data_IF_028526693068
#
_entry.id   IF_028526693068
#
_cell.length_a   1.000
_cell.length_b   1.000
_cell.length_c   1.000
_cell.angle_alpha   90.00
_cell.angle_beta   90.00
_cell.angle_gamma   90.00
#
_symmetry.space_group_name_H-M   'P 1'
#
loop_
_entity.id
_entity.type
_entity.pdbx_description
1 polymer ?
#
# COMPACT_ATOMS: atom_id res chain seq x y z
N UNK A 1 -8.35 -15.07 -4.75
CA UNK A 1 -9.02 -14.99 -6.05
C UNK A 1 -9.08 -13.21 -6.40
N UNK A 2 -9.00 -12.94 -7.84
CA UNK A 2 -9.35 -11.51 -8.17
C UNK A 2 -10.00 -12.11 -9.60
N UNK A 3 -10.23 -13.25 -9.96
CA UNK A 3 -10.68 -13.58 -11.28
C UNK A 3 -12.34 -13.98 -11.01
N UNK A 4 -12.93 -14.12 -9.95
CA UNK A 4 -14.09 -13.84 -9.83
C UNK A 4 -15.06 -12.86 -8.83
N UNK A 5 -14.79 -11.20 -9.92
CA UNK A 5 -15.53 -10.58 -8.92
C UNK A 5 -17.20 -10.48 -8.74
N UNK A 6 -17.57 -10.63 -8.02
CA UNK A 6 -19.35 -9.95 -8.03
C UNK A 6 -19.86 -9.23 -8.88
N UNK A 7 -20.75 -9.51 -9.61
CA UNK A 7 -21.57 -8.84 -10.36
C UNK A 7 -21.76 -7.27 -9.65
N UNK A 8 -22.13 -7.00 -7.93
CA UNK A 8 -22.13 -6.32 -7.47
C UNK A 8 -21.26 -5.20 -7.37
N UNK A 9 -19.93 -5.54 -7.56
CA UNK A 9 -19.12 -4.74 -7.43
C UNK A 9 -18.69 -3.86 -8.63
N UNK A 10 -19.09 -5.40 -9.81
CA UNK A 10 -18.91 -3.90 -10.94
C UNK A 10 -20.02 -3.25 -11.47
N UNK A 11 -21.24 -3.63 -11.03
CA UNK A 11 -22.38 -2.66 -10.82
C UNK A 11 -22.12 -1.57 -10.43
N UNK A 12 -21.14 -1.22 -9.46
CA UNK A 12 -20.73 0.22 -8.58
C UNK A 12 -19.21 0.63 -8.77
N UNK A 13 -18.94 -0.41 -9.58
CA UNK A 13 -17.86 0.44 -9.77
C UNK A 13 -17.03 -0.43 -11.79
N UNK A 14 -18.16 -0.17 -12.70
CA UNK A 14 -17.15 -0.74 -14.07
C UNK A 14 -16.15 -0.77 -14.45
N UNK A 15 -15.02 0.24 -14.05
CA UNK A 15 -13.98 0.17 -13.95
C UNK A 15 -13.11 -1.53 -13.45
N UNK A 16 -13.97 -1.93 -12.84
CA UNK A 16 -13.38 -3.39 -12.14
C UNK A 16 -12.53 -3.48 -11.40
N UNK A 17 -11.81 -2.88 -10.99
CA UNK A 17 -9.97 -2.27 -10.06
C UNK A 17 -10.58 -2.10 -8.64
N UNK A 18 -9.81 -2.64 -7.92
CA UNK A 18 -10.04 -2.96 -6.41
C UNK A 18 -8.96 -1.97 -6.11
N UNK A 19 -9.10 -1.22 -4.49
CA UNK A 19 -10.28 -1.32 -4.16
C UNK A 19 -11.32 -0.23 -4.52
N UNK A 20 -12.49 -0.25 -4.11
CA UNK A 20 -13.54 0.40 -4.43
C UNK A 20 -14.60 -0.18 -2.29
N UNK A 21 -15.06 1.50 -2.66
CA UNK A 21 -16.14 1.96 -1.29
C UNK A 21 -17.02 2.42 -1.78
N UNK A 22 -18.52 1.42 -1.32
CA UNK A 22 -19.57 2.10 -1.59
C UNK A 22 -20.04 2.89 0.03
N UNK A 23 -20.77 4.17 0.04
CA UNK A 23 -20.95 4.93 1.21
C UNK A 23 -22.44 4.33 1.30
N UNK A 24 -23.43 4.95 2.44
CA UNK A 24 -24.76 4.20 2.80
C UNK A 24 -25.56 6.12 2.04
N UNK A 25 -24.71 6.54 1.47
CA UNK A 25 -25.96 7.29 0.62
C UNK A 25 -25.54 7.14 -0.53
N UNK A 26 -24.99 6.13 -1.12
CA UNK A 26 -24.78 5.86 -2.53
C UNK A 26 -23.15 5.96 -3.03
N UNK A 27 -22.81 6.94 -2.79
CA UNK A 27 -21.25 7.23 -3.19
C UNK A 27 -20.30 6.38 -3.17
N UNK A 28 -19.85 6.28 -4.36
CA UNK A 28 -18.66 5.42 -4.57
C UNK A 28 -17.18 6.45 -4.78
N UNK A 29 -16.75 5.52 -4.13
CA UNK A 29 -15.01 5.73 -4.03
C UNK A 29 -14.31 4.46 -4.65
N UNK A 30 -13.24 5.35 -5.50
CA UNK A 30 -12.77 4.03 -6.12
C UNK A 30 -11.04 4.15 -6.39
N UNK A 31 -10.39 5.10 -5.86
CA UNK A 31 -8.95 4.99 -5.50
C UNK A 31 -8.94 4.99 -4.51
N UNK A 32 -7.70 4.12 -4.10
CA UNK A 32 -7.08 3.44 -2.87
C UNK A 32 -6.72 4.79 -1.56
N UNK A 33 -6.22 5.91 -2.44
CA UNK A 33 -5.81 6.96 -1.56
C UNK A 33 -7.25 7.35 -0.94
N UNK A 34 -8.02 7.78 -2.17
CA UNK A 34 -9.65 8.50 -1.60
C UNK A 34 -10.01 7.84 -0.22
N UNK A 35 -9.98 6.37 -0.64
CA UNK A 35 -10.70 5.14 0.63
C UNK A 35 -9.46 5.91 2.07
N UNK A 36 -8.37 5.72 1.99
CA UNK A 36 -7.59 6.01 3.41
C UNK A 36 -7.96 7.17 3.69
N UNK A 37 -7.81 8.50 2.94
CA UNK A 37 -8.14 9.52 3.51
C UNK A 37 -9.46 9.54 4.19
N UNK A 38 -10.79 9.29 3.35
CA UNK A 38 -12.50 8.94 3.69
C UNK A 38 -11.88 8.39 4.89
N UNK A 39 -11.45 7.13 5.03
CA UNK A 39 -11.36 6.60 6.52
C UNK A 39 -11.31 7.64 7.69
N UNK A 40 -9.99 7.83 7.83
CA UNK A 40 -9.38 9.12 8.48
C UNK A 40 -9.79 9.82 8.92
N UNK A 41 -10.77 10.23 8.06
CA UNK A 41 -11.72 11.64 8.03
C UNK A 41 -12.63 11.53 8.87
N UNK A 42 -13.03 9.83 9.18
CA UNK A 42 -14.05 9.28 9.87
C UNK A 42 -13.50 9.40 11.74
N UNK A 43 -12.34 8.73 11.88
CA UNK A 43 -11.63 8.57 12.69
C UNK A 43 -10.02 8.23 12.46
N UNK A 44 -9.26 9.29 13.46
CA UNK A 44 -8.13 9.64 12.91
C UNK A 44 -7.34 9.65 14.51
N UNK A 45 -7.41 8.37 15.30
CA UNK A 45 -6.52 8.76 16.68
C UNK A 45 -4.95 8.65 16.74
N UNK A 46 -4.41 8.50 15.93
CA UNK A 46 -2.58 8.16 15.76
C UNK A 46 -2.49 9.87 15.15
N UNK A 47 -3.65 10.37 14.26
CA UNK A 47 -2.57 11.86 13.44
C UNK A 47 -2.39 11.09 12.21
N UNK A 48 -2.30 10.04 11.87
CA UNK A 48 -1.75 10.11 10.24
C UNK A 48 -2.24 10.69 9.37
N UNK A 49 -3.03 11.58 9.71
CA UNK A 49 -3.60 12.91 8.39
C UNK A 49 -2.92 14.07 9.21
N UNK A 50 -1.95 14.23 9.25
CA UNK A 50 -0.98 15.28 9.72
C UNK A 50 -1.21 16.33 8.46
N UNK A 51 -1.38 17.24 8.47
CA UNK A 51 -2.03 18.80 7.95
C UNK A 51 -0.57 19.05 7.69
N UNK A 52 0.56 19.19 8.37
CA UNK A 52 1.80 19.98 8.33
C UNK A 52 2.78 19.26 7.57
N UNK A 53 2.80 18.09 7.25
CA UNK A 53 3.41 17.42 6.15
C UNK A 53 2.41 16.68 5.41
N UNK A 54 1.17 17.01 4.90
CA UNK A 54 0.18 16.28 4.17
C UNK A 54 0.74 16.22 2.79
N UNK A 55 0.90 17.73 2.33
CA UNK A 55 2.35 17.92 0.80
C UNK A 55 3.08 17.02 0.30
N UNK A 56 3.94 16.69 1.24
CA UNK A 56 5.35 15.49 1.30
C UNK A 56 4.31 14.54 0.68
N UNK A 57 3.59 14.30 2.37
CA UNK A 57 3.19 12.67 1.88
C UNK A 57 2.51 12.14 0.90
N UNK A 58 1.45 13.21 -0.01
CA UNK A 58 0.84 12.73 -1.20
C UNK A 58 1.65 12.58 -1.98
N UNK A 59 3.15 13.47 -1.95
CA UNK A 59 4.21 13.47 -3.15
C UNK A 59 4.73 12.12 -2.89
N UNK A 60 5.00 11.70 -2.26
CA UNK A 60 5.69 10.43 -1.82
C UNK A 60 5.02 9.43 -1.87
N UNK A 61 3.57 9.65 -1.97
CA UNK A 61 2.24 8.27 -2.35
C UNK A 61 2.66 8.62 -3.98
N UNK A 62 2.28 9.82 -4.99
CA UNK A 62 2.50 9.95 -5.85
C UNK A 62 3.20 9.28 -6.66
N UNK A 63 4.62 9.47 -5.89
CA UNK A 63 6.14 9.20 -6.82
C UNK A 63 5.62 7.85 -6.85
N UNK A 64 5.10 6.87 -5.49
CA UNK A 64 4.88 5.42 -5.27
C UNK A 64 4.15 4.66 -6.10
N UNK A 65 2.89 5.69 -6.34
CA UNK A 65 1.95 5.16 -7.76
C UNK A 65 2.32 5.22 -9.03
N UNK A 66 3.01 6.17 -9.19
CA UNK A 66 3.35 6.19 -10.66
C UNK A 66 5.17 5.21 -11.03
N UNK A 67 5.90 5.52 -10.55
CA UNK A 67 7.34 5.69 -10.93
C UNK A 67 7.77 4.23 -10.39
N UNK A 68 7.17 4.14 -8.90
CA UNK A 68 7.74 2.60 -8.24
C UNK A 68 7.17 1.33 -8.59
N UNK A 69 5.75 1.65 -8.39
CA UNK A 69 4.60 0.63 -8.71
C UNK A 69 5.11 0.28 -10.08
N UNK A 70 5.49 1.05 -10.97
CA UNK A 70 5.56 0.62 -12.89
C UNK A 70 7.19 -0.19 -12.87
N UNK A 71 7.79 0.21 -11.96
CA UNK A 71 8.75 -1.16 -12.10
C UNK A 71 8.63 -2.06 -11.17
N UNK A 72 8.16 -2.14 -9.89
CA UNK A 72 7.58 -3.17 -9.40
C UNK A 72 6.94 -4.15 -9.77
N UNK A 73 5.38 -3.70 -10.57
CA UNK A 73 5.22 -4.86 -11.12
C UNK A 73 5.99 -5.61 -12.36
N UNK A 74 6.67 -4.74 -12.92
CA UNK A 74 7.35 -5.82 -14.39
C UNK A 74 8.12 -6.36 -13.58
N UNK A 75 9.11 -6.01 -12.25
CA UNK A 75 10.27 -7.21 -11.59
C UNK A 75 8.70 -8.48 -10.60
N UNK A 76 8.01 -8.20 -10.43
CA UNK A 76 7.23 -9.12 -10.09
C UNK A 76 6.50 -10.24 -11.14
N UNK A 77 6.61 -9.42 -12.68
CA UNK A 77 5.95 -10.12 -13.51
C UNK A 77 6.98 -11.20 -14.51
N UNK A 78 8.41 -10.59 -14.66
CA UNK A 78 8.97 -10.59 -15.17
C UNK A 78 9.00 -11.22 -16.58
N UNK A 79 8.59 -12.89 -16.31
CA UNK A 79 8.00 -13.69 -17.03
C UNK A 79 7.12 -12.90 -18.09
N UNK A 80 6.75 -12.02 -17.61
CA UNK A 80 5.86 -10.84 -19.20
C UNK A 80 6.29 -9.72 -19.60
N UNK A 81 7.49 -9.43 -19.37
CA UNK A 81 8.17 -8.22 -19.66
C UNK A 81 9.64 -8.74 -19.80
N UNK A 82 9.48 -9.19 -21.56
CA UNK A 82 10.91 -9.82 -21.86
C UNK A 82 11.77 -8.42 -22.05
N UNK A 83 11.64 -7.35 -22.23
CA UNK A 83 13.01 -6.43 -22.08
C UNK A 83 14.11 -6.10 -21.58
N UNK A 84 13.94 -6.57 -20.48
CA UNK A 84 14.85 -6.39 -19.16
C UNK A 84 14.50 -7.41 -18.38
N UNK A 85 15.61 -8.20 -17.93
CA UNK A 85 15.68 -8.95 -17.00
C UNK A 85 15.21 -9.18 -15.60
N UNK A 86 14.91 -9.54 -14.84
CA UNK A 86 14.14 -9.56 -13.48
C UNK A 86 15.13 -8.87 -12.71
N UNK A 87 15.98 -8.94 -12.45
CA UNK A 87 17.23 -8.34 -11.54
C UNK A 87 17.94 -6.82 -12.48
N UNK A 88 17.23 -6.21 -13.22
CA UNK A 88 17.15 -4.78 -14.07
C UNK A 88 15.82 -3.99 -13.42
N UNK A 89 14.90 -5.27 -13.48
CA UNK A 89 13.65 -4.55 -13.32
C UNK A 89 13.90 -3.36 -11.65
N UNK A 90 14.31 -4.89 -10.72
CA UNK A 90 14.32 -4.34 -9.03
C UNK A 90 15.62 -3.19 -9.46
N UNK A 91 16.20 -3.20 -10.17
CA UNK A 91 17.37 -1.91 -9.56
C UNK A 91 16.99 -0.83 -10.11
N UNK A 92 16.01 -1.44 -11.12
CA UNK A 92 14.89 0.67 -11.58
C UNK A 92 13.96 0.50 -10.29
N UNK A 93 13.60 -0.31 -9.60
CA UNK A 93 12.45 0.12 -8.10
C UNK A 93 13.26 0.44 -7.01
N UNK A 94 14.64 0.08 -7.30
CA UNK A 94 15.45 0.61 -6.10
C UNK A 94 15.60 1.61 -5.85
N UNK A 95 15.95 2.35 -7.26
CA UNK A 95 15.99 3.86 -7.04
C UNK A 95 14.68 4.49 -5.90
N UNK A 96 13.71 3.87 -6.03
CA UNK A 96 12.33 5.12 -5.00
C UNK A 96 12.85 4.54 -3.34
N UNK A 97 13.23 2.69 -3.05
CA UNK A 97 13.94 2.45 -2.38
C UNK A 97 14.81 3.44 -1.33
N UNK A 98 15.52 3.67 -2.46
CA UNK A 98 17.07 4.93 -1.79
C UNK A 98 16.32 5.89 -1.32
N UNK A 99 15.04 6.60 -1.87
CA UNK A 99 14.39 8.09 -1.43
C UNK A 99 14.03 7.43 -0.19
N UNK A 100 13.22 6.44 -0.03
CA UNK A 100 12.86 5.88 1.53
C UNK A 100 14.19 5.81 2.53
N UNK A 101 15.36 5.18 2.12
CA UNK A 101 16.45 4.80 3.20
C UNK A 101 16.22 6.24 3.68
N UNK A 102 16.82 6.97 2.52
CA UNK A 102 17.43 8.73 2.90
C UNK A 102 16.61 9.51 4.04
N UNK A 103 15.05 9.20 4.02
CA UNK A 103 14.02 9.84 4.39
C UNK A 103 14.73 9.09 5.88
N UNK A 104 14.09 7.67 6.14
CA UNK A 104 14.21 7.09 7.47
C UNK A 104 15.77 6.97 7.91
N UNK A 105 16.62 7.70 6.89
CA UNK A 105 18.32 7.82 8.00
C UNK A 105 18.23 8.52 8.55
N UNK A 106 17.10 9.63 8.62
CA UNK A 106 16.85 10.97 9.22
C UNK A 106 15.87 11.37 10.24
N UNK A 107 15.06 9.97 10.40
CA UNK A 107 13.45 9.87 10.87
C UNK A 107 13.04 8.79 11.47
N UNK A 108 12.18 8.38 12.28
CA UNK A 108 11.63 7.18 12.77
C UNK A 108 11.03 6.59 11.62
N UNK A 109 9.87 7.21 10.93
CA UNK A 109 8.73 7.50 10.01
C UNK A 109 9.40 8.07 8.99
N UNK A 110 8.85 7.75 7.60
CA UNK A 110 8.90 8.28 6.64
C UNK A 110 9.55 9.80 6.41
N UNK A 111 8.31 10.73 7.33
CA UNK A 111 8.36 11.94 7.66
C UNK A 111 8.26 12.48 8.73
N UNK A 112 8.65 12.10 9.89
CA UNK A 112 9.04 12.80 11.28
C UNK A 112 8.94 11.35 12.20
N UNK A 113 8.43 11.42 13.45
CA UNK A 113 8.69 10.79 14.14
C UNK A 113 7.60 9.96 14.79
N UNK A 114 6.55 10.56 14.19
CA UNK A 114 5.30 9.78 13.95
C UNK A 114 5.34 9.45 12.71
N UNK A 115 4.03 8.03 12.61
CA UNK A 115 3.99 7.95 11.50
C UNK A 115 2.36 8.57 10.60
N UNK A 116 2.56 8.47 9.29
CA UNK A 116 1.29 9.36 8.49
C UNK A 116 0.68 8.48 7.62
N UNK A 117 0.30 9.30 6.51
CA UNK A 117 -0.24 8.27 5.66
C UNK A 117 0.18 8.09 4.40
N UNK A 118 1.89 8.50 4.58
CA UNK A 118 2.61 8.21 3.77
C UNK A 118 3.09 7.12 3.84
N UNK A 119 3.32 6.38 5.09
CA UNK A 119 3.65 5.50 5.61
C UNK A 119 2.51 4.25 5.21
N UNK A 120 1.63 4.20 5.68
CA UNK A 120 0.31 3.23 5.73
C UNK A 120 0.35 3.09 3.79
N UNK A 121 0.16 4.10 3.00
CA UNK A 121 0.00 3.91 1.63
C UNK A 121 1.34 3.30 1.18
N UNK A 122 2.34 3.46 1.71
CA UNK A 122 4.03 2.94 0.90
C UNK A 122 4.31 1.44 1.83
N UNK A 123 3.73 1.25 2.48
CA UNK A 123 4.14 -0.46 3.42
C UNK A 123 3.65 -1.17 2.55
N UNK A 124 2.66 -1.40 1.88
CA UNK A 124 2.13 -2.12 1.23
C UNK A 124 2.53 -2.58 -0.15
N UNK A 125 3.58 -1.96 -1.01
CA UNK A 125 4.45 -1.42 -2.08
C UNK A 125 5.68 -2.45 -1.47
N UNK A 126 6.37 -1.56 -0.56
CA UNK A 126 7.55 -2.04 0.04
C UNK A 126 7.82 -3.67 0.56
N UNK A 127 6.21 -3.91 0.96
CA UNK A 127 6.22 -5.45 1.01
C UNK A 127 6.27 -6.59 -0.30
N UNK A 128 5.62 -5.76 -0.91
CA UNK A 128 5.29 -6.60 -2.22
C UNK A 128 7.02 -6.71 -2.98
N UNK A 129 7.48 -5.83 -2.99
CA UNK A 129 8.71 -5.66 -3.50
C UNK A 129 9.48 -7.16 -2.55
N UNK A 130 9.53 -7.29 -1.88
CA UNK A 130 10.21 -7.58 -0.69
C UNK A 130 9.97 -9.48 -0.63
N UNK A 131 8.58 -9.43 -0.81
CA UNK A 131 7.60 -10.51 -1.16
C UNK A 131 8.44 -11.67 -2.55
N UNK A 132 8.88 -10.28 -3.80
CA UNK A 132 9.15 -11.15 -4.96
C UNK A 132 11.04 -11.95 -4.26
N UNK A 133 11.25 -11.61 -3.88
CA UNK A 133 13.02 -12.17 -3.65
C UNK A 133 13.14 -12.04 -2.17
N UNK A 134 12.87 -12.76 -1.21
CA UNK A 134 13.03 -11.88 0.60
C UNK A 134 14.78 -11.98 0.66
N UNK A 135 15.32 -12.83 0.25
CA UNK A 135 16.65 -13.18 0.39
C UNK A 135 17.80 -11.69 -0.10
N UNK A 136 17.23 -11.75 -1.29
CA UNK A 136 18.09 -10.54 -2.09
C UNK A 136 17.57 -9.39 -1.36
N UNK A 137 16.40 -9.08 -1.06
CA UNK A 137 15.82 -8.15 -0.68
C UNK A 137 16.50 -7.61 0.92
N UNK A 138 16.85 -8.11 1.63
CA UNK A 138 17.61 -8.48 2.92
C UNK A 138 18.90 -8.40 3.15
N UNK A 139 19.35 -8.53 1.74
CA UNK A 139 20.73 -8.47 1.59
C UNK A 139 21.39 -7.04 0.89
N UNK A 140 19.70 -6.02 0.39
CA UNK A 140 20.37 -5.06 -0.37
C UNK A 140 20.86 -3.76 0.84
N UNK A 141 21.59 -2.72 0.71
CA UNK A 141 22.07 -1.72 1.11
C UNK A 141 21.05 -0.91 1.84
N UNK A 142 19.92 -1.31 2.43
CA UNK A 142 18.52 -0.17 3.00
C UNK A 142 18.65 -0.70 4.94
N UNK A 143 19.46 -0.32 5.25
CA UNK A 143 19.07 -0.90 6.72
C UNK A 143 17.91 -0.61 7.37
N UNK A 144 17.80 1.02 7.14
CA UNK A 144 16.60 2.13 7.66
C UNK A 144 14.97 1.54 7.62
N UNK A 145 15.03 0.96 5.92
CA UNK A 145 13.89 0.65 5.36
C UNK A 145 13.69 -0.81 5.32
N UNK A 146 14.31 -1.63 5.74
CA UNK A 146 14.24 -3.10 6.53
C UNK A 146 13.97 -3.07 7.56
N UNK A 147 14.17 -2.34 9.02
CA UNK A 147 13.79 -1.98 10.29
C UNK A 147 12.06 -1.32 9.82
N UNK A 148 12.24 -0.20 9.38
CA UNK A 148 10.93 0.14 8.99
C UNK A 148 9.74 -0.86 8.70
N UNK A 149 10.32 -1.51 7.68
CA UNK A 149 9.05 -2.72 6.91
C UNK A 149 8.93 -3.80 8.06
N UNK A 150 9.91 -4.28 8.87
CA UNK A 150 9.66 -4.90 10.09
C UNK A 150 8.85 -4.02 10.65
N UNK A 151 9.04 -3.27 11.64
CA UNK A 151 8.04 -2.43 12.44
C UNK A 151 7.04 -2.75 11.97
N UNK A 152 6.62 -2.16 10.70
CA UNK A 152 4.92 -2.35 10.19
C UNK A 152 4.43 -3.67 10.10
N UNK A 153 5.31 -4.31 9.68
CA UNK A 153 4.67 -6.31 9.52
C UNK A 153 4.31 -6.80 10.79
N UNK A 154 5.12 -5.74 11.91
CA UNK A 154 4.85 -6.71 13.56
C UNK A 154 3.70 -5.88 14.42
N UNK A 155 3.17 -4.65 13.96
CA UNK A 155 2.65 -3.75 14.47
C UNK A 155 0.84 -4.37 14.27
N UNK A 156 0.59 -4.14 15.12
CA UNK A 156 -1.10 -4.64 16.03
C UNK A 156 -2.32 -4.36 14.84
N UNK A 157 -2.14 -2.96 13.98
CA UNK A 157 -2.49 -2.45 12.93
C UNK A 157 -2.77 -3.48 11.54
N UNK A 158 -1.30 -3.80 11.25
CA UNK A 158 -1.23 -4.57 10.78
C UNK A 158 -2.23 -6.02 10.36
N UNK A 159 -1.67 -6.51 11.37
CA UNK A 159 -2.01 -8.16 11.62
C UNK A 159 -3.38 -8.23 11.77
N UNK A 160 -4.13 -7.08 12.05
CA UNK A 160 -5.38 -7.26 12.64
C UNK A 160 -5.96 -7.10 10.75
N UNK A 161 -5.58 -5.76 10.18
CA UNK A 161 -6.03 -5.59 8.49
C UNK A 161 -6.02 -7.03 7.41
N UNK A 162 -4.84 -7.61 8.65
CA UNK A 162 -4.34 -9.20 7.20
C UNK A 162 -5.73 -10.02 8.07
N UNK A 163 -6.29 -10.01 8.55
CA UNK A 163 -7.19 -11.47 8.94
C UNK A 163 -8.19 -11.31 8.03
N UNK A 164 -8.40 -12.66 7.27
CA UNK A 164 -8.36 -13.16 6.35
C UNK A 164 -10.42 -13.51 6.45
N UNK A 165 -11.30 -12.48 5.97
CA UNK A 165 -12.81 -12.98 5.51
C UNK A 165 -12.68 -14.02 4.38
N UNK A 166 -14.09 -14.82 4.53
CA UNK A 166 -14.51 -15.40 3.15
C UNK A 166 -14.93 -14.24 2.32
N UNK A 167 -14.86 -14.38 1.00
CA UNK A 167 -15.41 -13.54 -0.18
C UNK A 167 -16.59 -13.45 0.37
N UNK A 168 -17.28 -11.99 0.27
CA UNK A 168 -18.76 -11.68 0.38
C UNK A 168 -19.05 -12.22 -0.96
N UNK A 169 -20.57 -12.52 -0.10
CA UNK A 169 -21.74 -12.89 -1.23
C UNK A 169 -23.12 -12.22 -0.86
N UNK A 170 -23.52 -11.42 -1.88
CA UNK A 170 -25.01 -11.72 -1.71
C UNK A 170 -26.22 -12.00 -0.81
N UNK A 171 -26.58 -12.07 0.38
CA UNK A 171 -27.24 -12.32 1.13
C UNK A 171 -25.97 -12.88 2.53
N UNK A 172 -24.96 -12.83 2.59
CA UNK A 172 -24.41 -12.54 3.97
C UNK A 172 -24.56 -11.81 5.12
N UNK A 173 -24.18 -12.08 5.75
CA UNK A 173 -25.30 -11.57 7.57
C UNK A 173 -24.26 -10.24 7.58
N UNK A 174 -24.40 -8.88 8.09
CA UNK A 174 -23.57 -7.89 8.31
C UNK A 174 -22.69 -8.45 8.97
N UNK A 175 -20.79 -8.27 8.43
CA UNK A 175 -19.78 -8.31 9.07
C UNK A 175 -19.73 -6.87 9.68
N UNK A 176 -19.77 -6.82 11.45
CA UNK A 176 -18.70 -5.98 12.09
C UNK A 176 -17.45 -6.06 12.45
N UNK A 177 -16.42 -5.21 11.76
CA UNK A 177 -15.30 -5.17 11.93
C UNK A 177 -14.98 -4.88 13.54
N UNK A 178 -13.62 -5.51 14.18
CA UNK A 178 -13.68 -5.47 15.77
C UNK A 178 -12.63 -3.66 15.10
N UNK A 179 -13.46 -3.42 16.37
CA UNK A 179 -12.91 -1.61 16.97
C UNK A 179 -11.64 -2.11 17.40
#
# INVERSE_FOLDING_TARGET
MLRNKPDQMLAISPKGTVPVLQLLDGTVVEESREIMVWALRQQDPQGLLNTTVLDQANALIEQNDNDFKHWLDRYKYADRYLEMTQSEYRQRSEAFLQVLEDLLTKNVYLLGDNPTIADIGIVPFVRQFAHVDRDVFYRLPYPNLHLWLQHWLEHSFFLQAMTKFPPWQEGDDVVVFPS
#
